data_IF_636802382844
#
_entry.id   IF_636802382844
#
_cell.length_a   1.000
_cell.length_b   1.000
_cell.length_c   1.000
_cell.angle_alpha   90.00
_cell.angle_beta   90.00
_cell.angle_gamma   90.00
#
_symmetry.space_group_name_H-M   'P 1'
#
loop_
_entity.id
_entity.type
_entity.pdbx_description
1 polymer ?
#
# COMPACT_ATOMS: atom_id res chain seq x y z
N UNK A 1 18.13 -8.75 -25.34
CA UNK A 1 17.44 -9.78 -24.85
C UNK A 1 16.18 -10.60 -24.98
N UNK A 2 16.28 -11.78 -25.78
CA UNK A 2 15.16 -12.31 -26.71
C UNK A 2 14.41 -12.70 -26.29
N UNK A 3 13.19 -11.99 -26.26
CA UNK A 3 11.79 -12.08 -25.81
C UNK A 3 11.25 -13.24 -26.76
N UNK A 4 11.26 -14.91 -26.21
CA UNK A 4 10.49 -15.70 -27.64
C UNK A 4 9.23 -15.51 -27.12
N UNK A 5 8.82 -14.51 -28.40
CA UNK A 5 7.36 -14.62 -29.02
C UNK A 5 6.94 -16.14 -29.32
N UNK A 6 6.44 -16.35 -28.08
CA UNK A 6 5.70 -17.79 -27.87
C UNK A 6 4.34 -17.49 -29.01
N UNK A 7 4.81 -17.83 -30.28
CA UNK A 7 3.64 -18.39 -31.27
C UNK A 7 2.41 -19.24 -30.38
N UNK A 8 1.34 -18.76 -30.80
CA UNK A 8 0.24 -19.61 -30.35
C UNK A 8 -0.35 -20.98 -30.74
N UNK A 9 0.18 -21.77 -29.52
CA UNK A 9 -0.40 -22.81 -29.79
C UNK A 9 -1.12 -23.55 -28.16
N UNK A 10 -2.17 -23.78 -28.16
CA UNK A 10 -3.15 -24.20 -27.27
C UNK A 10 -3.29 -22.94 -25.54
N UNK A 11 -2.39 -22.41 -25.38
CA UNK A 11 -2.34 -21.04 -24.27
C UNK A 11 -2.96 -19.99 -24.61
N UNK A 12 -3.19 -19.85 -25.69
CA UNK A 12 -4.02 -18.79 -26.80
C UNK A 12 -5.65 -19.11 -26.26
N UNK A 13 -6.35 -19.97 -26.34
CA UNK A 13 -7.51 -19.99 -26.16
C UNK A 13 -7.99 -19.76 -24.71
N UNK A 14 -7.16 -19.83 -22.67
CA UNK A 14 -6.93 -19.39 -22.27
C UNK A 14 -6.49 -18.59 -21.65
N UNK A 15 -5.23 -17.64 -22.58
CA UNK A 15 -5.27 -16.34 -22.85
C UNK A 15 -6.35 -15.18 -23.30
N UNK A 16 -7.08 -15.55 -24.32
CA UNK A 16 -8.21 -14.86 -25.01
C UNK A 16 -9.66 -15.24 -24.26
N UNK A 17 -9.57 -16.13 -23.24
CA UNK A 17 -10.82 -16.01 -22.32
C UNK A 17 -10.70 -15.08 -21.74
N UNK A 18 -9.36 -15.04 -20.45
CA UNK A 18 -8.81 -13.97 -19.20
C UNK A 18 -9.26 -12.58 -20.55
N UNK A 19 -8.14 -12.91 -21.31
CA UNK A 19 -8.43 -11.00 -21.97
C UNK A 19 -9.99 -10.81 -22.33
N UNK A 20 -11.03 -11.46 -22.46
CA UNK A 20 -12.43 -11.60 -23.06
C UNK A 20 -12.93 -11.53 -21.24
N UNK A 21 -12.61 -12.19 -20.52
CA UNK A 21 -13.39 -11.60 -19.23
C UNK A 21 -12.75 -10.14 -18.43
N UNK A 22 -11.96 -10.05 -18.32
CA UNK A 22 -10.92 -8.73 -18.73
C UNK A 22 -11.31 -7.30 -19.16
N UNK A 23 -11.61 -7.69 -20.62
CA UNK A 23 -12.80 -6.61 -21.48
C UNK A 23 -14.22 -6.32 -20.97
N UNK A 24 -14.27 -7.44 -20.53
CA UNK A 24 -16.02 -7.70 -20.03
C UNK A 24 -16.06 -6.21 -18.68
N UNK A 25 -15.25 -6.80 -17.87
CA UNK A 25 -14.99 -6.05 -17.01
C UNK A 25 -14.30 -4.38 -16.41
N UNK A 26 -13.68 -4.34 -17.78
CA UNK A 26 -12.95 -2.99 -17.61
C UNK A 26 -13.18 -2.54 -19.18
N UNK A 27 -14.26 -2.07 -19.92
CA UNK A 27 -14.59 -1.58 -21.19
C UNK A 27 -13.47 -0.43 -21.61
N UNK A 28 -13.14 -0.08 -20.75
CA UNK A 28 -12.12 1.04 -21.73
C UNK A 28 -10.57 0.80 -20.90
N UNK A 29 -10.52 -0.29 -20.27
CA UNK A 29 -8.85 -0.37 -19.96
C UNK A 29 -8.38 -0.75 -21.51
N UNK A 30 -7.08 0.04 -21.67
CA UNK A 30 -6.26 -0.17 -23.23
C UNK A 30 -5.45 -1.00 -22.76
N UNK A 31 -5.84 -2.36 -23.23
CA UNK A 31 -4.70 -3.59 -22.90
C UNK A 31 -3.52 -3.55 -24.10
N UNK A 32 -2.32 -3.40 -23.49
CA UNK A 32 -1.60 -3.51 -24.67
C UNK A 32 -1.00 -4.97 -24.97
N UNK A 33 -0.62 -5.47 -24.00
CA UNK A 33 -0.50 -7.27 -23.65
C UNK A 33 -0.72 -7.77 -22.76
N UNK A 34 -0.83 -8.95 -23.06
CA UNK A 34 -1.41 -10.12 -21.97
C UNK A 34 -0.72 -11.08 -21.80
N UNK A 35 0.06 -11.94 -20.55
CA UNK A 35 0.88 -12.19 -20.60
C UNK A 35 -0.30 -13.84 -19.60
N UNK A 36 0.63 -14.78 -19.44
CA UNK A 36 0.04 -15.97 -18.18
C UNK A 36 -0.07 -15.27 -16.75
N UNK A 37 0.86 -14.62 -16.21
CA UNK A 37 0.77 -14.03 -14.78
C UNK A 37 0.35 -12.54 -14.44
N UNK A 38 0.03 -12.37 -16.00
CA UNK A 38 -0.54 -10.51 -15.40
C UNK A 38 -0.86 -9.59 -17.10
N UNK A 39 -0.61 -8.62 -16.60
CA UNK A 39 -1.13 -8.10 -18.25
C UNK A 39 -0.76 -6.35 -18.43
N UNK A 40 -0.18 -6.06 -18.95
CA UNK A 40 0.13 -4.43 -19.65
C UNK A 40 -0.72 -3.66 -20.21
N UNK A 41 -1.27 -2.60 -19.57
CA UNK A 41 -2.16 -1.42 -20.04
C UNK A 41 -1.25 -0.14 -20.00
N UNK A 42 -2.16 0.36 -20.86
CA UNK A 42 -1.90 1.68 -21.27
C UNK A 42 -2.32 2.44 -19.53
N UNK A 43 -1.77 3.75 -19.46
CA UNK A 43 -1.82 4.50 -18.56
C UNK A 43 -1.81 5.92 -19.35
N UNK A 44 -2.52 7.45 -18.33
CA UNK A 44 -1.52 8.47 -19.00
C UNK A 44 -0.99 8.90 -17.61
N UNK A 45 -0.03 9.97 -17.90
CA UNK A 45 0.32 10.80 -17.11
C UNK A 45 -0.38 11.20 -16.33
N UNK A 46 0.22 10.41 -14.70
CA UNK A 46 -0.18 11.24 -13.79
C UNK A 46 -0.05 11.85 -13.10
N UNK A 47 -0.81 13.57 -13.36
CA UNK A 47 -0.64 15.07 -12.87
C UNK A 47 0.02 15.32 -11.94
N UNK A 48 0.61 14.51 -10.81
CA UNK A 48 1.02 14.70 -9.69
C UNK A 48 1.83 13.77 -9.36
N UNK A 49 2.40 13.07 -9.91
CA UNK A 49 3.55 12.32 -9.97
C UNK A 49 4.67 12.72 -11.28
N UNK A 50 5.84 13.17 -10.74
CA UNK A 50 7.04 13.77 -11.92
C UNK A 50 7.21 12.75 -12.46
N UNK A 51 7.59 12.71 -14.24
CA UNK A 51 8.36 11.44 -14.83
C UNK A 51 9.74 11.29 -14.40
N UNK A 52 9.40 10.09 -14.41
CA UNK A 52 11.59 9.29 -13.75
C UNK A 52 12.01 9.35 -15.27
N UNK A 53 13.36 8.93 -15.26
CA UNK A 53 13.79 9.10 -16.62
C UNK A 53 13.75 8.08 -17.20
N UNK A 54 14.54 7.60 -18.07
CA UNK A 54 14.11 6.14 -18.97
C UNK A 54 14.86 5.16 -18.36
N UNK A 55 14.13 3.65 -18.34
CA UNK A 55 14.44 2.55 -17.04
C UNK A 55 14.29 2.40 -15.99
N UNK A 56 13.19 3.88 -15.47
CA UNK A 56 13.02 4.09 -14.24
C UNK A 56 11.36 3.61 -14.09
N UNK A 57 11.04 3.64 -12.99
CA UNK A 57 9.40 3.75 -12.67
C UNK A 57 9.34 3.75 -11.68
N UNK A 58 7.62 3.56 -10.72
CA UNK A 58 7.24 3.75 -9.33
C UNK A 58 6.64 2.54 -9.65
N UNK A 59 6.43 2.06 -8.13
CA UNK A 59 5.88 0.73 -7.43
C UNK A 59 5.26 1.64 -6.36
N UNK A 60 4.42 0.75 -5.06
CA UNK A 60 3.52 1.14 -4.34
C UNK A 60 2.33 1.75 -4.76
N UNK A 61 2.38 3.31 -3.92
CA UNK A 61 1.02 3.83 -3.85
C UNK A 61 1.06 4.64 -5.42
N UNK A 62 1.68 5.20 -6.02
CA UNK A 62 1.75 5.23 -7.00
C UNK A 62 1.47 4.49 -8.57
N UNK A 63 1.92 3.13 -8.68
CA UNK A 63 1.45 2.61 -9.04
C UNK A 63 0.31 1.83 -8.86
N UNK A 64 -0.93 1.72 -7.98
CA UNK A 64 -1.48 1.41 -7.66
C UNK A 64 -2.82 2.48 -8.24
N UNK A 65 -2.41 3.91 -7.97
CA UNK A 65 -3.13 4.81 -8.18
C UNK A 65 -3.30 4.78 -10.27
N UNK A 66 -1.89 4.63 -10.98
CA UNK A 66 -1.94 4.16 -12.16
C UNK A 66 -2.52 3.52 -12.09
N UNK A 67 -2.81 2.17 -11.80
CA UNK A 67 -3.65 0.91 -12.25
C UNK A 67 -5.42 1.50 -11.59
N UNK A 68 -5.34 2.29 -11.28
CA UNK A 68 -6.96 2.36 -10.70
C UNK A 68 -7.62 3.04 -12.06
N UNK A 69 -6.47 4.30 -12.37
CA UNK A 69 -7.19 5.28 -12.95
C UNK A 69 -6.50 4.38 -14.44
N UNK A 70 -6.07 3.40 -14.90
CA UNK A 70 -6.19 2.60 -16.42
C UNK A 70 -7.13 1.36 -16.36
N UNK A 71 -8.15 0.97 -15.37
CA UNK A 71 -9.19 0.28 -14.97
C UNK A 71 -10.72 1.36 -15.39
N UNK A 72 -10.18 2.87 -15.17
CA UNK A 72 -11.40 3.15 -15.52
C UNK A 72 -12.28 3.43 -13.71
N UNK A 73 -11.56 3.05 -12.37
CA UNK A 73 -11.99 2.84 -11.56
C UNK A 73 -12.27 4.50 -10.63
N UNK A 74 -13.13 4.93 -10.42
CA UNK A 74 -13.78 5.90 -9.89
C UNK A 74 -13.02 6.14 -8.53
N UNK A 75 -11.68 6.27 -8.20
CA UNK A 75 -11.12 6.27 -6.73
C UNK A 75 -10.70 7.58 -6.22
N UNK A 76 -11.39 8.24 -5.00
CA UNK A 76 -11.05 9.18 -4.42
C UNK A 76 -9.51 8.63 -4.12
N UNK A 77 -8.54 8.30 -4.31
CA UNK A 77 -7.08 7.76 -3.66
C UNK A 77 -6.87 9.15 -3.83
N UNK A 78 -6.65 9.28 -2.67
CA UNK A 78 -5.26 10.90 -1.98
C UNK A 78 -4.28 10.43 -3.15
N UNK A 79 -3.54 11.72 -4.30
CA UNK A 79 -2.32 11.29 -4.52
C UNK A 79 -1.46 10.80 -3.39
N UNK A 80 -0.42 10.00 -4.43
CA UNK A 80 0.49 9.30 -4.03
C UNK A 80 1.40 10.28 -3.10
N UNK A 81 1.40 9.63 -1.76
CA UNK A 81 1.91 10.60 -0.53
C UNK A 81 3.10 10.61 -1.05
N UNK A 82 3.88 9.25 -1.18
CA UNK A 82 5.43 8.57 -0.99
C UNK A 82 5.20 7.76 -2.66
N UNK A 83 6.61 7.99 -3.04
CA UNK A 83 7.07 7.74 -4.32
C UNK A 83 8.38 6.74 -4.00
N UNK A 84 7.61 5.65 -4.34
CA UNK A 84 8.90 4.58 -4.57
C UNK A 84 9.36 4.44 -5.80
N UNK A 85 10.64 4.66 -6.37
CA UNK A 85 11.17 4.48 -7.56
C UNK A 85 11.65 2.79 -7.66
N UNK A 86 11.88 2.34 -9.09
CA UNK A 86 12.04 1.25 -9.15
C UNK A 86 13.03 1.26 -10.72
N UNK A 87 14.25 0.81 -10.64
CA UNK A 87 14.72 0.62 -11.94
C UNK A 87 14.52 -0.51 -12.51
N UNK A 88 14.33 -0.46 -13.88
CA UNK A 88 13.99 -1.81 -15.28
C UNK A 88 15.52 -2.06 -15.72
N UNK A 89 16.50 -1.94 -15.32
CA UNK A 89 17.79 -2.26 -15.95
C UNK A 89 18.52 -3.96 -14.94
N UNK A 90 19.42 -4.85 -15.52
CA UNK A 90 19.55 -5.49 -15.14
C UNK A 90 21.08 -5.33 -14.42
N UNK A 91 21.51 -3.88 -14.91
CA UNK A 91 22.93 -3.17 -14.55
C UNK A 91 22.69 -2.03 -13.18
N UNK A 92 23.70 -1.58 -12.53
CA UNK A 92 22.98 -0.84 -11.64
C UNK A 92 23.47 0.82 -12.07
N UNK A 93 22.86 1.46 -12.09
CA UNK A 93 22.52 2.47 -12.89
C UNK A 93 23.86 3.69 -11.98
N UNK A 94 25.02 4.08 -13.05
CA UNK A 94 25.65 5.26 -12.15
C UNK A 94 25.01 6.51 -11.38
N UNK A 95 23.40 6.67 -12.31
CA UNK A 95 22.31 7.83 -11.77
C UNK A 95 21.82 7.23 -10.53
N UNK A 96 21.57 5.84 -10.27
CA UNK A 96 20.42 5.65 -9.36
C UNK A 96 20.52 6.35 -8.18
N UNK A 97 22.12 7.35 -7.35
CA UNK A 97 22.14 7.57 -6.30
C UNK A 97 21.51 9.33 -6.67
N UNK A 98 22.07 9.60 -7.97
CA UNK A 98 21.37 10.94 -7.92
C UNK A 98 19.40 10.88 -8.81
N UNK A 99 18.92 9.89 -8.93
CA UNK A 99 17.61 9.93 -9.51
C UNK A 99 16.89 9.44 -7.63
N UNK A 100 17.40 8.73 -7.10
CA UNK A 100 17.51 8.21 -5.74
C UNK A 100 17.44 9.52 -4.73
N UNK A 101 18.09 10.75 -4.72
CA UNK A 101 18.47 11.52 -4.05
C UNK A 101 16.90 12.78 -4.88
N UNK A 102 16.46 12.71 -5.96
CA UNK A 102 15.63 13.88 -6.96
C UNK A 102 14.29 13.62 -5.94
N UNK A 103 13.79 11.76 -5.94
CA UNK A 103 12.73 11.63 -6.00
C UNK A 103 12.44 10.91 -5.05
N UNK A 104 13.16 10.38 -4.08
CA UNK A 104 13.26 9.77 -2.60
C UNK A 104 14.51 10.38 -1.55
N UNK A 105 14.48 11.72 -1.50
CA UNK A 105 15.54 12.13 -0.76
C UNK A 105 15.36 11.97 0.66
N UNK A 106 14.02 11.48 1.31
CA UNK A 106 14.24 10.87 2.46
C UNK A 106 14.67 9.40 2.82
N UNK A 107 14.41 8.33 2.37
CA UNK A 107 14.66 7.31 1.55
C UNK A 107 16.46 6.56 1.64
N UNK A 108 16.94 8.12 0.75
CA UNK A 108 18.39 7.99 0.99
C UNK A 108 19.17 8.23 2.20
N UNK A 109 18.42 9.27 3.05
CA UNK A 109 18.93 9.40 4.38
C UNK A 109 18.96 8.67 5.14
N UNK A 110 18.22 7.60 4.67
CA UNK A 110 18.16 6.44 5.79
C UNK A 110 19.09 5.29 5.47
N UNK A 111 19.20 5.18 3.71
CA UNK A 111 20.83 4.42 3.76
C UNK A 111 19.73 3.12 2.23
N UNK A 112 18.50 4.06 2.05
CA UNK A 112 17.40 3.03 1.30
C UNK A 112 17.78 3.69 0.00
N UNK A 113 17.78 2.79 -1.18
CA UNK A 113 18.26 3.44 -2.45
C UNK A 113 16.99 2.74 -3.41
N UNK A 114 17.01 2.66 -4.90
CA UNK A 114 16.28 2.10 -6.19
C UNK A 114 15.86 1.02 -6.17
N UNK A 115 15.38 0.27 -6.14
CA UNK A 115 15.34 -1.21 -6.16
C UNK A 115 15.26 -1.85 -8.03
N UNK A 116 16.17 -2.67 -7.63
CA UNK A 116 16.41 -3.20 -9.41
C UNK A 116 15.49 -4.54 -9.98
N UNK A 117 14.68 -4.18 -11.18
CA UNK A 117 13.91 -5.22 -11.20
C UNK A 117 14.17 -5.63 -12.39
N UNK A 118 14.32 -7.06 -12.45
CA UNK A 118 15.26 -8.27 -13.94
C UNK A 118 14.18 -9.07 -14.03
N UNK A 119 13.13 -9.37 -13.85
CA UNK A 119 12.15 -10.20 -14.26
C UNK A 119 10.94 -9.46 -13.65
N UNK A 120 9.75 -9.18 -14.17
CA UNK A 120 8.76 -8.49 -14.01
C UNK A 120 7.67 -9.70 -12.99
N UNK A 121 7.61 -10.79 -13.54
CA UNK A 121 7.01 -11.71 -12.89
C UNK A 121 7.20 -12.08 -11.50
N UNK A 122 8.81 -12.26 -11.44
CA UNK A 122 9.03 -12.48 -10.20
C UNK A 122 9.19 -11.84 -9.05
N UNK A 123 9.23 -10.36 -9.77
CA UNK A 123 8.86 -8.82 -8.74
C UNK A 123 7.55 -8.76 -8.61
N UNK A 124 6.38 -8.94 -8.77
CA UNK A 124 5.26 -8.98 -8.75
C UNK A 124 4.55 -9.94 -8.01
N UNK A 125 5.04 -11.80 -7.96
CA UNK A 125 4.62 -12.20 -7.40
C UNK A 125 5.01 -12.26 -5.82
N UNK A 126 6.11 -11.87 -5.78
CA UNK A 126 7.04 -11.86 -4.30
C UNK A 126 6.20 -10.47 -3.53
N UNK A 127 5.96 -9.91 -4.05
CA UNK A 127 5.39 -8.57 -3.29
C UNK A 127 4.45 -9.20 -1.81
N UNK A 128 4.26 -8.41 -0.86
CA UNK A 128 3.05 -8.46 0.26
C UNK A 128 2.05 -8.78 0.49
N UNK A 129 1.29 -7.54 -0.62
CA UNK A 129 0.08 -7.69 -0.67
C UNK A 129 -0.59 -7.42 -1.97
N UNK A 130 -1.53 -8.60 -2.38
CA UNK A 130 -2.21 -8.33 -3.54
C UNK A 130 -1.81 -7.14 -4.64
N UNK A 131 -2.68 -6.05 -3.81
CA UNK A 131 -2.58 -4.63 -4.33
C UNK A 131 -1.34 -4.54 -4.75
N UNK A 132 -0.36 -4.76 -4.60
CA UNK A 132 1.43 -3.79 -4.43
C UNK A 132 1.94 -4.89 -5.69
N UNK A 133 1.20 -5.89 -6.26
CA UNK A 133 1.33 -6.57 -7.34
C UNK A 133 1.29 -5.65 -8.41
N UNK A 134 2.12 -4.07 -8.83
CA UNK A 134 1.77 -3.29 -9.73
C UNK A 134 2.90 -2.43 -9.54
N UNK A 135 2.95 -2.02 -11.14
CA UNK A 135 4.41 -1.35 -11.45
C UNK A 135 3.87 -0.22 -12.56
N UNK A 136 4.41 0.72 -12.38
CA UNK A 136 3.71 1.98 -13.26
C UNK A 136 5.36 2.40 -14.19
N UNK A 137 5.19 2.77 -15.50
CA UNK A 137 5.99 2.97 -15.85
C UNK A 137 5.90 3.76 -17.15
N UNK A 138 6.09 5.20 -16.97
CA UNK A 138 5.67 6.32 -17.49
C UNK A 138 4.28 6.40 -18.07
N UNK A 139 3.96 5.64 -19.50
CA UNK A 139 2.38 5.52 -19.60
C UNK A 139 2.15 4.23 -19.40
N UNK A 140 2.46 3.79 -18.79
CA UNK A 140 1.97 1.77 -18.78
C UNK A 140 1.69 1.47 -17.66
N UNK A 141 1.13 0.31 -16.97
CA UNK A 141 1.19 0.28 -16.16
C UNK A 141 1.36 -1.81 -16.29
N UNK A 142 1.71 -1.90 -15.18
CA UNK A 142 1.94 -3.80 -15.78
C UNK A 142 1.64 -4.08 -14.11
N UNK A 143 0.60 -5.12 -14.15
CA UNK A 143 -0.38 -5.43 -12.87
C UNK A 143 -0.29 -7.20 -13.22
N UNK A 144 -0.05 -8.02 -12.10
CA UNK A 144 -0.95 -9.28 -11.82
C UNK A 144 -2.33 -9.12 -11.67
N UNK A 145 -2.82 -10.73 -12.71
CA UNK A 145 -4.36 -10.51 -12.29
C UNK A 145 -4.90 -10.74 -11.07
N UNK A 146 -4.40 -11.43 -9.50
CA UNK A 146 -4.49 -11.00 -8.54
C UNK A 146 -4.81 -9.41 -8.09
N UNK A 147 -3.59 -8.52 -8.69
CA UNK A 147 -3.74 -7.40 -8.52
C UNK A 147 -5.15 -6.51 -9.12
N UNK A 148 -5.13 -6.92 -10.06
CA UNK A 148 -6.92 -6.39 -10.98
C UNK A 148 -8.08 -6.99 -10.36
N UNK A 149 -7.66 -7.95 -9.93
CA UNK A 149 -9.16 -8.52 -9.14
C UNK A 149 -9.15 -8.04 -7.56
N UNK A 150 -8.05 -7.84 -7.00
CA UNK A 150 -8.40 -7.25 -5.52
C UNK A 150 -8.22 -5.56 -5.83
N UNK A 151 -8.08 -5.22 -6.88
CA UNK A 151 -8.02 -3.71 -7.22
C UNK A 151 -9.95 -3.58 -6.81
N UNK A 152 -10.64 -4.26 -7.79
CA UNK A 152 -12.01 -4.09 -8.65
C UNK A 152 -13.00 -4.67 -7.77
N UNK A 153 -12.09 -5.41 -6.65
CA UNK A 153 -13.21 -5.94 -5.97
C UNK A 153 -12.78 -5.32 -4.22
N UNK A 154 -11.85 -4.67 -4.34
CA UNK A 154 -11.49 -3.62 -3.16
C UNK A 154 -11.33 -4.24 -2.04
N UNK A 155 -10.55 -5.60 -2.56
CA UNK A 155 -10.14 -6.64 -1.82
C UNK A 155 -8.56 -6.49 -1.06
N UNK A 156 -8.18 -6.93 0.24
CA UNK A 156 -7.18 -6.59 0.83
C UNK A 156 -6.49 -7.94 1.77
N UNK A 157 -5.53 -8.58 0.82
CA UNK A 157 -5.25 -9.76 1.27
C UNK A 157 -3.32 -10.09 0.69
N UNK A 158 -2.82 -10.91 1.36
CA UNK A 158 -1.55 -11.42 1.31
C UNK A 158 -1.24 -11.99 0.05
N UNK A 159 -0.67 -11.84 -0.48
CA UNK A 159 0.11 -12.18 -1.59
C UNK A 159 0.33 -14.39 -1.62
N UNK A 160 0.16 -14.97 -2.30
CA UNK A 160 0.83 -16.11 -2.09
C UNK A 160 2.37 -16.36 -1.51
N UNK A 161 3.17 -15.82 -1.73
CA UNK A 161 4.64 -15.77 -1.27
C UNK A 161 4.38 -14.91 -0.11
N UNK A 162 3.72 -14.12 0.45
CA UNK A 162 3.60 -13.86 1.63
C UNK A 162 2.92 -14.44 2.89
N UNK A 163 2.49 -15.78 2.40
CA UNK A 163 2.05 -16.49 3.13
C UNK A 163 2.78 -17.89 3.52
N UNK A 164 3.41 -17.79 2.42
CA UNK A 164 5.43 -18.42 3.06
C UNK A 164 6.27 -18.33 3.82
N UNK A 165 6.01 -17.10 4.23
CA UNK A 165 6.73 -16.32 5.08
C UNK A 165 6.80 -16.99 6.48
N UNK A 166 8.08 -17.01 7.37
CA UNK A 166 7.86 -16.89 8.43
C UNK A 166 6.82 -15.91 9.56
N UNK A 167 6.57 -16.45 10.69
CA UNK A 167 5.97 -15.61 11.89
C UNK A 167 5.26 -14.18 11.93
N UNK A 168 6.92 -14.00 12.07
CA UNK A 168 6.75 -12.38 12.29
C UNK A 168 6.87 -11.50 11.28
N UNK A 169 7.35 -12.10 10.13
CA UNK A 169 7.28 -11.55 8.48
C UNK A 169 5.86 -11.14 8.53
N UNK A 170 4.31 -12.79 8.32
CA UNK A 170 3.02 -12.40 8.33
C UNK A 170 2.53 -11.43 9.28
N UNK A 171 2.86 -11.46 10.55
CA UNK A 171 2.66 -10.45 11.48
C UNK A 171 2.49 -9.10 10.88
N UNK A 172 3.39 -8.85 10.49
CA UNK A 172 4.09 -7.29 9.80
C UNK A 172 3.51 -7.24 8.58
N UNK A 173 2.68 -8.09 7.82
CA UNK A 173 2.18 -7.72 6.84
C UNK A 173 0.23 -7.74 7.18
N UNK A 174 0.20 -8.79 8.31
CA UNK A 174 -1.43 -8.11 8.73
C UNK A 174 -1.28 -6.64 9.15
N UNK A 175 -0.35 -6.27 9.96
CA UNK A 175 -0.58 -5.19 10.61
C UNK A 175 -0.41 -4.07 9.19
N UNK A 176 0.38 -3.92 8.16
CA UNK A 176 -0.20 -3.37 7.02
C UNK A 176 -1.05 -2.94 6.22
N UNK A 177 -1.56 -4.42 6.39
CA UNK A 177 -3.06 -4.48 5.77
C UNK A 177 -4.10 -4.13 6.80
N UNK A 178 -4.13 -4.01 8.02
CA UNK A 178 -5.04 -3.34 8.86
C UNK A 178 -5.25 -1.66 8.47
N UNK A 179 -3.69 -1.25 8.54
CA UNK A 179 -3.19 -0.11 7.94
C UNK A 179 -4.22 0.48 6.64
N UNK A 180 -3.26 -0.33 5.65
CA UNK A 180 -4.56 0.19 4.23
C UNK A 180 -6.22 -0.39 4.90
N UNK A 181 -6.41 -0.73 5.25
CA UNK A 181 -7.95 -0.79 5.30
C UNK A 181 -8.64 0.44 6.04
N UNK A 182 -7.75 0.68 7.20
CA UNK A 182 -8.00 1.53 8.13
C UNK A 182 -8.02 3.86 7.05
N UNK A 183 -7.01 3.11 6.23
CA UNK A 183 -6.71 4.20 5.17
C UNK A 183 -7.95 4.54 4.09
N UNK A 184 -8.29 3.28 3.67
CA UNK A 184 -9.55 3.11 2.67
C UNK A 184 -10.91 3.34 3.27
N UNK A 185 -11.31 3.03 4.41
CA UNK A 185 -12.48 3.53 5.72
C UNK A 185 -12.41 5.11 5.87
N UNK A 186 -11.37 5.61 5.96
CA UNK A 186 -11.01 7.36 6.33
C UNK A 186 -11.44 8.02 4.91
N UNK A 187 -10.80 7.11 3.91
CA UNK A 187 -11.18 7.74 2.49
C UNK A 187 -12.71 7.37 1.47
N UNK A 188 -13.43 7.22 2.85
CA UNK A 188 -15.17 6.52 2.19
C UNK A 188 -15.20 5.71 1.45
N UNK A 189 -13.79 4.89 1.35
CA UNK A 189 -14.11 3.86 0.39
C UNK A 189 -13.87 2.37 0.86
N UNK A 190 -14.44 1.70 2.01
CA UNK A 190 -14.02 0.85 2.95
C UNK A 190 -13.80 -0.33 2.13
N UNK A 191 -12.71 -1.14 2.30
CA UNK A 191 -12.43 -2.42 2.05
C UNK A 191 -14.08 -3.51 1.28
N UNK A 192 -13.91 -4.20 0.97
CA UNK A 192 -15.19 -5.18 0.90
C UNK A 192 -14.78 -6.46 1.34
N UNK A 193 -13.71 -6.71 1.32
CA UNK A 193 -12.85 -8.28 2.31
C UNK A 193 -10.89 -7.88 2.61
N UNK A 194 -11.42 -8.53 3.84
CA UNK A 194 -9.49 -8.37 4.16
C UNK A 194 -9.26 -9.52 4.47
N UNK A 195 -8.15 -9.85 4.69
CA UNK A 195 -7.21 -11.46 4.64
C UNK A 195 -6.49 -11.04 5.71
N UNK A 196 -5.98 -11.67 6.18
CA UNK A 196 -4.59 -11.32 7.07
C UNK A 196 -3.64 -12.19 6.66
N UNK A 197 -2.39 -12.68 6.97
CA UNK A 197 -1.61 -13.40 7.06
C UNK A 197 -1.61 -14.07 8.00
N UNK A 198 -1.56 -13.87 9.08
CA UNK A 198 -1.70 -14.31 10.53
C UNK A 198 -3.13 -13.93 11.57
N UNK A 199 -3.13 -14.70 11.80
CA UNK A 199 -4.71 -14.58 12.81
C UNK A 199 -3.92 -14.47 14.31
N UNK A 200 -2.94 -14.49 14.57
CA UNK A 200 -2.37 -14.30 16.51
C UNK A 200 -2.16 -12.29 16.29
N UNK A 201 -2.34 -12.18 17.86
CA UNK A 201 -1.96 -10.60 18.42
C UNK A 201 -0.80 -10.05 17.56
N UNK A 202 -1.01 -9.08 16.95
CA UNK A 202 0.05 -8.40 16.37
C UNK A 202 1.61 -8.20 17.63
N UNK A 203 2.66 -8.35 17.09
CA UNK A 203 3.49 -8.28 18.03
C UNK A 203 3.75 -6.39 18.59
N UNK A 204 4.27 -6.04 19.45
CA UNK A 204 4.65 -4.99 19.84
C UNK A 204 4.98 -3.67 18.99
N UNK A 205 5.73 -4.79 18.15
CA UNK A 205 6.96 -3.88 17.16
C UNK A 205 6.46 -3.51 16.42
N UNK A 206 5.63 -4.26 15.64
CA UNK A 206 4.82 -4.44 14.39
C UNK A 206 3.16 -3.19 14.35
N UNK A 207 2.76 -3.54 15.31
CA UNK A 207 1.46 -2.40 15.72
C UNK A 207 2.13 -1.15 15.91
N UNK A 208 2.95 -0.48 16.59
CA UNK A 208 3.98 0.57 16.73
C UNK A 208 4.20 1.35 15.48
N UNK A 209 5.19 0.19 14.88
CA UNK A 209 5.54 0.50 13.46
C UNK A 209 4.25 1.34 12.20
N UNK A 210 3.28 0.65 12.24
CA UNK A 210 2.04 0.60 11.78
C UNK A 210 1.06 1.65 12.54
N UNK A 211 1.10 2.03 13.65
CA UNK A 211 0.60 3.17 14.29
C UNK A 211 1.34 4.61 13.92
N UNK A 212 3.05 4.81 14.05
CA UNK A 212 3.54 6.03 13.72
C UNK A 212 3.60 6.27 12.36
N UNK A 213 3.26 5.31 11.44
CA UNK A 213 2.76 5.24 9.67
C UNK A 213 1.48 6.31 9.98
N UNK A 214 0.56 5.51 10.75
CA UNK A 214 -0.29 6.03 10.51
C UNK A 214 -1.19 7.15 11.36
N UNK A 215 -0.16 7.91 12.28
CA UNK A 215 0.39 8.59 12.53
C UNK A 215 0.58 9.99 11.93
N UNK A 216 1.60 9.75 10.84
CA UNK A 216 1.75 10.53 9.76
C UNK A 216 0.99 10.80 8.76
N UNK A 217 -0.10 10.56 8.65
CA UNK A 217 -1.13 10.23 8.24
C UNK A 217 -2.53 11.68 8.55
N UNK A 218 -2.45 11.39 9.94
CA UNK A 218 -2.99 11.99 11.18
C UNK A 218 -3.79 11.62 12.18
N UNK A 219 -4.25 12.22 12.82
CA UNK A 219 -4.56 11.46 14.62
C UNK A 219 -5.86 10.39 14.07
N UNK A 220 -7.32 11.00 13.04
CA UNK A 220 -7.80 9.93 12.46
C UNK A 220 -7.37 9.28 12.17
N UNK A 221 -6.57 8.83 11.20
CA UNK A 221 -5.97 7.71 10.78
C UNK A 221 -5.37 6.75 11.50
N UNK A 222 -4.68 7.36 12.40
CA UNK A 222 -4.65 6.42 13.95
C UNK A 222 -5.15 5.91 14.62
N UNK A 223 -6.33 6.49 15.12
CA UNK A 223 -7.60 6.16 15.78
C UNK A 223 -8.27 5.37 14.83
N UNK A 224 -8.61 5.29 13.83
CA UNK A 224 -9.10 3.97 12.90
C UNK A 224 -7.83 2.77 12.68
N UNK A 225 -7.26 3.08 12.64
CA UNK A 225 -6.31 1.95 13.05
C UNK A 225 -6.26 1.15 14.07
N UNK A 226 -5.73 1.71 14.66
CA UNK A 226 -6.15 1.52 16.41
C UNK A 226 -7.35 0.29 16.60
N UNK A 227 -8.57 1.27 16.57
CA UNK A 227 -9.68 0.86 16.57
C UNK A 227 -9.58 -0.65 15.41
N UNK A 228 -9.43 -0.69 14.22
CA UNK A 228 -9.45 -2.18 13.36
C UNK A 228 -8.65 -3.04 13.78
N UNK A 229 -7.68 -2.73 14.88
CA UNK A 229 -6.32 -3.68 15.59
C UNK A 229 -7.56 -3.89 16.40
N UNK A 230 -8.32 -3.69 17.45
CA UNK A 230 -8.66 -3.56 18.55
C UNK A 230 -10.09 -4.47 18.16
N UNK A 231 -10.63 -4.29 17.08
CA UNK A 231 -12.29 -4.60 17.10
C UNK A 231 -11.74 -6.62 16.35
N UNK A 232 -10.83 -6.78 15.65
CA UNK A 232 -10.04 -8.02 15.34
C UNK A 232 -10.04 -8.69 16.66
N UNK A 233 -9.30 -8.45 17.84
CA UNK A 233 -8.91 -9.13 18.69
C UNK A 233 -7.56 -9.27 18.67
N UNK A 234 -6.71 -8.38 18.07
CA UNK A 234 -5.31 -8.09 17.33
C UNK A 234 -4.45 -7.60 18.05
N UNK A 235 -5.14 -6.63 19.07
CA UNK A 235 -4.09 -5.69 19.88
C UNK A 235 -2.85 -6.77 20.43
N UNK A 236 -1.46 -6.19 20.64
CA UNK A 236 -0.14 -7.31 21.53
C UNK A 236 -0.78 -7.18 22.95
N UNK A 237 -0.52 -8.29 23.29
CA UNK A 237 -0.67 -8.62 24.66
C UNK A 237 -0.79 -7.76 25.47
N UNK A 238 0.78 -7.17 25.34
CA UNK A 238 1.24 -5.73 26.41
C UNK A 238 0.26 -4.34 26.12
N UNK A 239 -1.06 -4.91 25.54
CA UNK A 239 -1.46 -3.62 25.23
C UNK A 239 -3.62 -4.45 25.09
N UNK A 240 -3.36 -5.36 25.39
CA UNK A 240 -5.10 -6.08 25.18
C UNK A 240 -5.81 -5.07 26.11
N UNK A 241 -5.47 -4.64 27.33
CA UNK A 241 -6.45 -4.14 28.04
C UNK A 241 -6.89 -2.92 27.75
N UNK A 242 -5.74 -2.09 26.45
CA UNK A 242 -5.97 -0.62 26.28
C UNK A 242 -7.36 -0.80 25.35
N UNK A 243 -8.06 0.46 25.81
CA UNK A 243 -9.41 0.70 24.85
C UNK A 243 -9.65 1.77 24.22
N UNK A 244 -8.59 2.69 24.30
CA UNK A 244 -8.73 4.00 23.61
C UNK A 244 -7.35 4.41 23.11
N UNK A 245 -6.95 5.63 21.87
CA UNK A 245 -6.02 6.13 21.97
C UNK A 245 -4.91 6.78 22.71
N UNK A 246 -6.17 7.47 23.81
CA UNK A 246 -5.65 8.38 24.52
C UNK A 246 -4.91 7.50 25.58
N UNK A 247 -5.43 6.22 26.20
CA UNK A 247 -4.98 5.58 27.17
C UNK A 247 -3.68 4.66 26.50
N UNK A 248 -3.39 4.05 25.53
CA UNK A 248 -2.39 3.82 24.78
C UNK A 248 -1.30 5.28 24.68
N UNK A 249 -1.54 6.54 24.64
CA UNK A 249 -0.63 7.30 24.70
C UNK A 249 -0.08 7.24 26.33
N UNK A 250 -0.69 7.14 27.48
CA UNK A 250 -0.63 7.22 28.44
C UNK A 250 0.81 5.83 28.90
N UNK A 251 -0.04 4.58 27.87
CA UNK A 251 0.87 4.06 28.43
C UNK A 251 2.12 3.53 27.87
N UNK A 252 1.94 4.62 26.78
CA UNK A 252 3.65 4.51 26.21
C UNK A 252 4.79 5.25 26.73
N UNK A 253 4.13 6.62 27.48
CA UNK A 253 4.68 7.31 28.43
C UNK A 253 5.18 6.85 28.86
N UNK A 254 4.76 5.82 30.12
CA UNK A 254 5.28 4.80 31.17
C UNK A 254 6.31 4.45 30.63
N UNK A 255 6.40 3.44 29.72
CA UNK A 255 6.89 2.58 28.99
C UNK A 255 8.48 3.16 28.74
N UNK A 256 8.42 4.69 28.01
CA UNK A 256 9.14 5.45 27.79
C UNK A 256 10.30 6.32 28.67
N UNK A 257 9.57 5.65 30.15
CA UNK A 257 10.54 6.44 31.09
C UNK A 257 10.80 5.09 31.69
N UNK A 258 10.58 3.94 31.60
CA UNK A 258 11.66 2.77 32.35
C UNK A 258 12.65 1.98 31.28
N UNK A 259 12.17 2.65 29.87
CA UNK A 259 13.53 1.64 29.26
C UNK A 259 13.75 3.14 28.23
N UNK A 260 15.20 3.55 28.60
CA UNK A 260 16.01 4.76 28.29
C UNK A 260 16.40 3.88 26.96
N UNK A 261 15.59 4.12 25.56
CA UNK A 261 16.24 3.65 24.43
C UNK A 261 14.98 4.39 23.79
N UNK A 262 15.37 5.11 22.66
CA UNK A 262 14.82 6.22 21.61
C UNK A 262 13.79 5.41 21.03
N UNK A 263 11.97 5.04 21.42
CA UNK A 263 11.27 5.31 21.08
C UNK A 263 10.79 6.08 20.15
N UNK A 264 10.15 6.32 18.93
CA UNK A 264 9.67 7.16 18.24
C UNK A 264 8.86 8.13 18.31
N UNK A 265 8.45 9.52 18.33
CA UNK A 265 8.81 10.76 18.82
C UNK A 265 6.76 10.59 18.85
N UNK A 266 6.39 9.60 19.75
CA UNK A 266 4.94 9.95 20.30
C UNK A 266 4.40 11.26 20.95
N UNK A 267 4.93 12.61 20.31
CA UNK A 267 4.43 13.89 20.44
C UNK A 267 3.20 14.58 20.08
N UNK A 268 2.59 14.18 18.86
CA UNK A 268 1.79 14.60 17.85
C UNK A 268 -0.07 14.37 18.10
N UNK A 269 -0.27 13.81 20.19
CA UNK A 269 -1.46 13.84 20.33
C UNK A 269 -2.10 14.71 21.55
N UNK A 270 -1.35 15.50 21.62
CA UNK A 270 -1.91 17.10 22.27
C UNK A 270 -2.77 17.78 21.54
N UNK A 271 -2.72 17.75 20.43
CA UNK A 271 -3.28 18.82 19.45
C UNK A 271 -4.60 19.18 19.16
N UNK A 272 -5.79 18.45 19.67
CA UNK A 272 -7.03 18.68 18.95
C UNK A 272 -7.91 18.84 20.46
N UNK A 273 -7.80 19.92 21.10
CA UNK A 273 -9.08 20.54 21.71
C UNK A 273 -9.80 21.10 21.11
N UNK A 274 -10.47 20.52 19.85
CA UNK A 274 -11.63 21.39 19.35
C UNK A 274 -12.56 21.39 19.84
N UNK A 275 -12.89 22.40 20.72
CA UNK A 275 -14.69 22.76 21.51
C UNK A 275 -15.60 23.02 20.90
N UNK A 276 -16.29 22.32 21.15
CA UNK A 276 -17.72 22.22 20.04
C UNK A 276 -18.05 23.99 20.65
N UNK A 277 -19.14 24.27 19.42
CA UNK A 277 -20.08 25.49 20.11
C UNK A 277 -20.72 25.36 20.85
N UNK A 278 -21.05 25.74 21.64
CA UNK A 278 -22.46 26.26 22.86
C UNK A 278 -23.42 26.33 21.75
N UNK A 279 -24.64 25.46 22.51
CA UNK A 279 -25.87 25.94 21.84
C UNK A 279 -26.45 27.09 22.39
N UNK A 280 -26.83 28.12 21.35
CA UNK A 280 -27.69 29.64 22.07
C UNK A 280 -28.65 29.08 21.98
N UNK A 281 -29.31 29.07 23.47
CA UNK A 281 -30.54 29.08 23.76
C UNK A 281 -31.46 30.04 22.43
N UNK A 282 -32.20 30.42 21.71
CA UNK A 282 -33.67 30.98 21.69
C UNK A 282 -34.00 31.27 22.79
N UNK A 283 -33.83 32.62 22.81
CA UNK A 283 -35.36 33.29 23.68
C UNK A 283 -35.80 33.87 23.08
N UNK A 284 -37.37 33.63 23.38
CA UNK A 284 -38.77 34.00 22.51
C UNK A 284 -38.96 35.27 23.09
N UNK A 285 -39.04 36.18 22.61
CA UNK A 285 -39.33 37.62 22.67
C UNK A 285 -39.79 38.38 21.53
#
# INVERSE_FOLDING_TARGET
MRTRELYFNEAGCELEERRKRLFHDFPHARIRRVYDWGVLLESVPLKRVSEPPTGYGYKGGAARLALTHALGIEESYRAARDIDLIRITASVDAIDRAVAQKFMEEDVKHGNGVEGVRDFQEYLVTRDITVNEVLYLQDRVIASYDAIQDCKNRALRPTRFALTQEQDSRNRISAKIIRFAAEAILAGNPPSSVTLASDEPLTQFNFLLQLDRALSGGGRLAETYFREVASRGLLPNSFSTITTLEKLSGALKKLSKKELKPFPKVSALSGSKQTLPAKKKLRMG
#
